data_IF_259195495719
#
_entry.id   IF_259195495719
#
_cell.length_a   1.000
_cell.length_b   1.000
_cell.length_c   1.000
_cell.angle_alpha   90.00
_cell.angle_beta   90.00
_cell.angle_gamma   90.00
#
_symmetry.space_group_name_H-M   'P 1'
#
loop_
_entity.id
_entity.type
_entity.pdbx_description
1 polymer ?
#
# COMPACT_ATOMS: atom_id res chain seq x y z
N UNK A 1 -4.20 13.66 5.79
CA UNK A 1 -3.58 12.78 6.94
C UNK A 1 -1.93 13.48 7.22
N UNK A 2 -1.93 13.36 8.47
CA UNK A 2 -0.42 13.70 8.87
C UNK A 2 0.59 12.49 8.33
N UNK A 3 2.13 13.17 7.63
CA UNK A 3 3.11 12.34 6.92
C UNK A 3 3.10 11.21 7.61
N UNK A 4 3.22 11.37 9.20
CA UNK A 4 3.92 9.78 10.13
C UNK A 4 2.63 8.68 10.07
N UNK A 5 1.18 9.31 9.82
CA UNK A 5 0.06 7.90 9.83
C UNK A 5 0.90 7.01 8.60
N UNK A 6 0.42 7.95 7.63
CA UNK A 6 0.95 7.30 5.73
C UNK A 6 1.98 6.61 6.27
N UNK A 7 3.09 6.84 6.53
CA UNK A 7 4.25 5.94 6.77
C UNK A 7 4.46 5.11 7.61
N UNK A 8 3.48 5.20 9.06
CA UNK A 8 3.39 3.66 9.63
C UNK A 8 2.88 2.94 8.70
N UNK A 9 1.51 3.00 8.44
CA UNK A 9 0.29 2.48 7.56
C UNK A 9 1.07 1.53 6.15
N UNK A 10 2.16 2.52 5.84
CA UNK A 10 3.06 1.81 4.42
C UNK A 10 3.95 0.65 5.02
N UNK A 11 4.23 0.83 6.18
CA UNK A 11 5.74 0.27 6.87
C UNK A 11 4.82 -1.04 7.43
N UNK A 12 3.47 -1.58 8.07
CA UNK A 12 3.00 -2.37 8.09
C UNK A 12 2.59 -2.99 7.10
N UNK A 13 1.90 -2.42 5.91
CA UNK A 13 1.35 -2.87 5.02
C UNK A 13 2.68 -3.54 4.14
N UNK A 14 3.89 -2.86 3.98
CA UNK A 14 5.03 -3.51 3.45
C UNK A 14 5.60 -4.65 4.30
N UNK A 15 5.12 -4.66 5.37
CA UNK A 15 5.61 -5.84 5.94
C UNK A 15 5.08 -6.96 6.16
N UNK A 16 3.83 -7.00 5.99
CA UNK A 16 2.57 -8.38 5.70
C UNK A 16 2.96 -8.48 4.40
N UNK A 17 3.00 -7.36 3.56
CA UNK A 17 3.08 -7.97 1.62
C UNK A 17 4.28 -8.35 0.98
N UNK A 18 5.33 -7.63 1.28
CA UNK A 18 6.60 -7.81 0.72
C UNK A 18 7.88 -8.01 1.81
N UNK A 19 7.53 -8.57 3.25
CA UNK A 19 8.17 -8.88 4.33
C UNK A 19 9.49 -7.79 4.97
N UNK A 20 9.13 -6.51 4.10
CA UNK A 20 10.19 -5.61 4.89
C UNK A 20 10.05 -4.23 5.61
N UNK A 21 10.42 -3.98 6.22
CA UNK A 21 10.37 -2.71 7.13
C UNK A 21 11.42 -1.69 6.37
N UNK A 22 10.73 -0.79 6.48
CA UNK A 22 11.21 0.87 5.56
C UNK A 22 11.57 1.80 6.57
N UNK A 23 10.81 2.02 7.36
CA UNK A 23 10.43 3.03 8.35
C UNK A 23 10.96 2.37 9.88
N UNK A 24 12.14 2.66 10.46
CA UNK A 24 12.61 2.49 12.05
C UNK A 24 14.07 1.96 11.90
N UNK A 25 14.32 1.46 13.44
CA UNK A 25 15.64 1.15 13.50
C UNK A 25 16.13 0.03 13.04
N UNK A 26 14.79 -1.14 12.47
CA UNK A 26 14.89 -2.49 11.80
C UNK A 26 14.74 -2.36 10.63
N UNK A 27 14.64 -1.14 10.05
CA UNK A 27 14.84 -1.43 8.24
C UNK A 27 15.41 -2.05 7.84
N UNK A 28 15.63 -3.02 7.05
CA UNK A 28 16.96 -3.98 7.00
C UNK A 28 16.25 -4.01 5.43
N UNK A 29 14.91 -3.32 4.87
CA UNK A 29 14.86 -3.10 3.40
C UNK A 29 15.10 -1.86 2.49
N UNK A 30 15.23 -1.89 1.74
CA UNK A 30 15.63 -0.86 0.23
C UNK A 30 14.24 0.37 0.66
N UNK A 31 14.93 1.19 1.37
CA UNK A 31 13.94 2.50 2.55
C UNK A 31 13.58 3.47 1.15
N UNK A 32 14.90 3.55 0.10
CA UNK A 32 14.42 4.39 -0.68
C UNK A 32 13.66 3.82 -1.52
N UNK A 33 13.36 2.97 -2.12
CA UNK A 33 12.10 2.25 -2.48
C UNK A 33 11.05 1.92 -2.40
N UNK A 34 10.68 2.13 -1.27
CA UNK A 34 9.37 2.36 -0.33
C UNK A 34 9.46 3.47 -0.39
N UNK A 35 9.89 4.79 -0.20
CA UNK A 35 9.73 5.81 -0.23
C UNK A 35 9.19 6.33 -1.98
N UNK A 36 9.99 5.87 -2.59
CA UNK A 36 9.67 6.25 -4.14
C UNK A 36 8.53 5.31 -4.47
N UNK A 37 7.86 4.22 -3.65
CA UNK A 37 6.87 3.94 -4.19
C UNK A 37 5.69 4.55 -3.48
N UNK A 38 5.62 4.85 -2.28
CA UNK A 38 4.43 5.53 -1.43
C UNK A 38 4.09 7.05 -2.03
N UNK A 39 5.59 7.84 -2.61
CA UNK A 39 5.07 8.98 -3.16
C UNK A 39 4.67 8.68 -4.72
N UNK A 40 5.24 7.80 -5.42
CA UNK A 40 3.98 7.43 -6.66
C UNK A 40 2.80 6.74 -6.79
N UNK A 41 2.49 6.50 -5.56
CA UNK A 41 1.15 5.99 -5.43
C UNK A 41 0.15 7.20 -4.91
N UNK A 42 0.96 8.37 -4.29
CA UNK A 42 0.22 9.41 -3.47
C UNK A 42 0.09 10.35 -5.04
N UNK A 43 1.01 10.15 -5.90
CA UNK A 43 1.07 11.00 -7.20
C UNK A 43 0.49 10.09 -8.39
N UNK A 44 -0.30 8.75 -7.99
CA UNK A 44 -0.70 8.50 -9.32
C UNK A 44 -2.78 8.87 -8.49
N UNK A 45 -2.77 8.73 -7.63
CA UNK A 45 -4.19 9.21 -6.95
C UNK A 45 -4.69 10.59 -6.84
N UNK A 46 -3.31 11.48 -7.04
CA UNK A 46 -3.47 12.78 -6.99
C UNK A 46 -3.85 13.46 -8.55
N UNK A 47 -3.09 12.37 -9.62
CA UNK A 47 -3.45 12.89 -10.57
C UNK A 47 -4.82 12.10 -11.15
N UNK A 48 -5.47 11.08 -10.78
CA UNK A 48 -6.14 10.55 -10.83
C UNK A 48 -7.75 11.51 -10.31
N UNK A 49 -7.20 12.09 -9.36
CA UNK A 49 -8.53 12.61 -8.70
C UNK A 49 -8.65 14.16 -9.65
N UNK A 50 -7.43 14.59 -10.35
CA UNK A 50 -7.57 15.57 -11.36
C UNK A 50 -8.50 15.08 -12.62
N UNK A 51 -8.02 13.77 -13.43
CA UNK A 51 -8.38 13.14 -14.25
C UNK A 51 -10.12 13.12 -13.79
N UNK A 52 -10.84 12.70 -13.03
CA UNK A 52 -12.20 12.43 -12.11
C UNK A 52 -12.60 13.53 -12.58
N UNK A 53 -12.09 14.81 -12.68
CA UNK A 53 -12.92 16.51 -12.45
C UNK A 53 -12.83 16.49 -14.21
N UNK A 54 -12.11 15.85 -14.65
CA UNK A 54 -12.43 15.81 -16.44
C UNK A 54 -13.76 15.12 -16.96
N UNK A 55 -13.46 13.96 -16.32
CA UNK A 55 -15.15 13.73 -16.61
C UNK A 55 -16.42 13.96 -16.36
N UNK A 56 -16.23 14.88 -15.00
CA UNK A 56 -17.46 15.34 -14.82
C UNK A 56 -17.22 16.98 -15.66
N UNK A 57 -16.74 17.38 -16.08
CA UNK A 57 -16.35 18.82 -16.80
C UNK A 57 -15.91 18.47 -18.17
N UNK A 58 -17.09 18.50 -19.52
CA UNK A 58 -16.48 18.01 -20.85
C UNK A 58 -15.57 19.22 -21.60
N UNK A 59 -15.61 20.59 -21.06
CA UNK A 59 -14.84 21.60 -21.12
C UNK A 59 -13.64 21.41 -21.20
N UNK A 60 -13.21 20.62 -20.44
CA UNK A 60 -11.66 20.32 -19.83
C UNK A 60 -11.17 19.32 -20.57
N UNK A 61 -11.79 18.79 -21.81
CA UNK A 61 -11.12 17.15 -22.34
C UNK A 61 -10.28 17.99 -23.63
N UNK A 62 -10.57 19.21 -23.86
CA UNK A 62 -9.39 19.75 -25.16
C UNK A 62 -8.48 20.55 -24.74
N UNK A 63 -8.34 20.68 -23.32
CA UNK A 63 -7.48 21.91 -23.04
C UNK A 63 -5.95 20.96 -22.32
N UNK A 64 -4.86 20.53 -23.40
CA UNK A 64 -3.85 19.70 -23.39
C UNK A 64 -3.73 18.74 -22.79
N UNK A 65 -4.41 17.93 -21.98
CA UNK A 65 -4.07 16.89 -21.45
C UNK A 65 -2.95 15.57 -21.35
N UNK A 66 -2.31 15.86 -22.60
CA UNK A 66 -1.21 14.94 -23.19
C UNK A 66 0.62 15.07 -21.65
N UNK A 67 -0.02 15.65 -21.11
CA UNK A 67 1.42 16.25 -20.37
C UNK A 67 0.70 15.23 -18.87
N UNK A 68 -0.47 15.26 -18.82
CA UNK A 68 -1.00 14.58 -17.68
C UNK A 68 -1.02 12.77 -18.13
N UNK A 69 -1.66 12.55 -18.97
CA UNK A 69 -1.44 10.96 -19.17
C UNK A 69 0.35 10.48 -19.53
N UNK A 70 0.84 11.31 -19.99
CA UNK A 70 2.68 11.11 -19.97
C UNK A 70 3.02 10.72 -18.54
N UNK A 71 2.58 11.84 -17.46
CA UNK A 71 2.96 12.08 -16.11
C UNK A 71 2.85 10.51 -15.27
N UNK A 72 0.97 10.36 -15.22
CA UNK A 72 0.63 8.81 -15.15
C UNK A 72 1.03 7.88 -15.65
N UNK A 73 2.02 7.90 -16.94
CA UNK A 73 2.52 6.98 -17.25
C UNK A 73 3.90 6.44 -16.88
N UNK A 74 4.22 7.71 -16.75
CA UNK A 74 6.03 7.84 -15.77
C UNK A 74 5.84 7.10 -14.75
N UNK A 75 4.51 7.06 -14.01
CA UNK A 75 4.37 7.02 -12.74
C UNK A 75 4.25 5.18 -12.89
N UNK A 76 3.24 4.89 -13.52
CA UNK A 76 2.77 3.44 -13.80
C UNK A 76 4.53 2.62 -13.94
N UNK A 77 5.30 2.99 -14.85
CA UNK A 77 5.94 2.62 -15.15
C UNK A 77 7.41 2.33 -13.90
N UNK A 78 7.32 3.77 -13.15
CA UNK A 78 8.29 3.47 -11.83
C UNK A 78 7.41 2.87 -10.45
N UNK A 79 6.36 2.06 -10.48
CA UNK A 79 5.13 1.46 -9.96
C UNK A 79 5.95 0.13 -9.98
N UNK A 80 5.31 -0.37 -11.54
CA UNK A 80 5.98 -1.34 -12.43
C UNK A 80 7.78 -1.99 -11.85
N UNK A 81 8.53 -1.07 -12.34
CA UNK A 81 10.35 -1.33 -12.53
C UNK A 81 10.19 -1.55 -10.26
N UNK A 82 9.45 -1.12 -9.46
CA UNK A 82 10.12 -1.37 -8.19
C UNK A 82 9.23 -2.26 -8.12
N UNK A 83 8.04 -2.76 -8.04
CA UNK A 83 7.11 -4.39 -7.97
C UNK A 83 8.18 -5.34 -8.73
N UNK A 84 8.46 -5.20 -9.65
CA UNK A 84 9.69 -6.33 -10.11
C UNK A 84 10.82 -6.69 -9.78
N UNK A 85 11.64 -5.75 -9.23
CA UNK A 85 12.78 -5.42 -8.07
C UNK A 85 12.50 -6.46 -7.06
N UNK A 86 11.01 -6.29 -6.27
CA UNK A 86 10.81 -7.22 -5.02
C UNK A 86 10.17 -8.49 -5.66
N UNK A 87 9.53 -8.64 -6.82
CA UNK A 87 9.06 -9.63 -6.88
C UNK A 87 10.53 -10.87 -7.47
N UNK A 88 11.16 -10.38 -8.11
CA UNK A 88 12.66 -11.06 -8.40
C UNK A 88 13.73 -11.07 -6.78
N UNK A 89 13.52 -10.55 -6.09
CA UNK A 89 14.54 -10.81 -4.88
C UNK A 89 13.46 -12.04 -4.23
N UNK A 90 12.27 -11.83 -3.98
CA UNK A 90 11.20 -13.04 -3.48
C UNK A 90 11.66 -14.06 -4.04
N UNK A 91 11.87 -14.19 -5.76
CA UNK A 91 12.21 -15.53 -6.05
C UNK A 91 13.44 -15.77 -5.86
N UNK A 92 14.58 -15.15 -6.09
CA UNK A 92 16.19 -15.66 -5.52
C UNK A 92 16.39 -16.30 -4.31
N UNK A 93 15.09 -15.51 -2.76
CA UNK A 93 15.18 -16.05 -1.67
C UNK A 93 14.39 -17.37 -1.45
N UNK A 94 13.65 -17.87 -2.19
CA UNK A 94 13.34 -18.50 -2.44
C UNK A 94 14.00 -19.99 -2.80
N UNK A 95 14.57 -19.85 -4.16
CA UNK A 95 15.53 -20.73 -4.48
C UNK A 95 16.96 -20.95 -3.59
N UNK A 96 17.46 -19.80 -2.48
CA UNK A 96 18.50 -19.98 -1.66
C UNK A 96 18.00 -20.82 -0.19
N UNK A 97 16.53 -20.76 0.39
CA UNK A 97 16.25 -21.15 1.19
C UNK A 97 15.30 -22.32 1.06
N UNK A 98 15.17 -23.17 0.19
CA UNK A 98 14.34 -24.66 0.09
C UNK A 98 15.43 -25.91 1.28
N UNK A 99 16.16 -25.40 1.99
CA UNK A 99 17.11 -26.67 2.77
C UNK A 99 16.24 -26.18 4.10
N UNK A 100 15.68 -25.26 4.48
CA UNK A 100 15.04 -24.34 6.00
C UNK A 100 13.65 -24.79 5.91
N UNK A 101 13.19 -25.70 6.53
CA UNK A 101 11.79 -26.06 6.88
C UNK A 101 11.09 -25.21 7.37
N UNK A 102 11.26 -23.85 7.73
CA UNK A 102 10.64 -22.80 8.34
C UNK A 102 10.71 -21.75 7.79
N UNK A 103 9.75 -21.05 7.43
CA UNK A 103 9.71 -19.90 6.99
C UNK A 103 8.54 -19.30 7.13
N UNK A 104 8.28 -18.36 7.34
CA UNK A 104 7.45 -16.86 8.02
C UNK A 104 7.27 -16.66 6.38
N UNK A 105 6.68 -17.03 5.60
CA UNK A 105 6.36 -16.54 4.17
C UNK A 105 5.32 -15.45 3.97
N UNK A 106 5.72 -14.33 3.45
CA UNK A 106 4.71 -12.90 3.22
C UNK A 106 3.57 -13.12 2.25
N UNK A 107 2.71 -12.16 2.04
CA UNK A 107 2.26 -12.27 1.09
C UNK A 107 2.63 -12.67 -0.19
N UNK A 108 3.71 -12.16 -0.87
CA UNK A 108 3.95 -11.89 -2.03
C UNK A 108 4.67 -13.35 -2.39
N UNK A 109 5.30 -14.21 -1.21
CA UNK A 109 5.62 -15.74 -1.21
C UNK A 109 4.19 -16.32 -1.69
N UNK A 110 3.53 -16.19 -1.04
CA UNK A 110 1.93 -16.96 -0.81
C UNK A 110 1.39 -16.75 -2.46
N UNK A 111 1.07 -15.93 -2.95
CA UNK A 111 1.26 -14.95 -4.31
C UNK A 111 1.74 -16.37 -5.36
N UNK A 112 3.53 -16.33 -4.88
CA UNK A 112 4.27 -17.07 -6.30
C UNK A 112 4.11 -18.74 -6.11
N UNK A 113 4.06 -19.10 -4.67
CA UNK A 113 3.00 -20.66 -4.05
C UNK A 113 1.86 -20.52 -5.32
N UNK A 114 0.95 -19.56 -5.35
CA UNK A 114 -0.67 -19.94 -5.66
C UNK A 114 -0.29 -20.05 -7.15
N UNK A 115 0.45 -19.08 -8.24
CA UNK A 115 0.45 -19.16 -9.27
C UNK A 115 1.71 -20.18 -10.08
N UNK A 116 2.05 -20.99 -8.87
CA UNK A 116 3.27 -22.24 -9.15
C UNK A 116 1.90 -23.82 -9.75
N UNK A 117 1.18 -23.30 -8.65
CA UNK A 117 -0.08 -24.68 -8.22
C UNK A 117 -0.92 -24.65 -9.83
N UNK A 118 -0.38 -24.09 -10.70
CA UNK A 118 -1.22 -23.86 -11.69
C UNK A 118 -2.59 -23.75 -11.61
N UNK A 119 -3.07 -23.82 -10.36
CA UNK A 119 -4.89 -23.57 -10.53
C UNK A 119 -5.92 -22.59 -10.73
N UNK A 120 -5.04 -21.29 -11.69
CA UNK A 120 -5.50 -20.34 -12.00
C UNK A 120 -5.52 -20.27 -13.59
N UNK A 121 -6.86 -20.84 -14.29
CA UNK A 121 -6.71 -20.66 -15.44
C UNK A 121 -6.47 -19.14 -15.93
N UNK A 122 -5.59 -18.41 -16.09
CA UNK A 122 -5.75 -16.79 -16.47
C UNK A 122 -4.55 -16.76 -17.70
N UNK A 123 -5.87 -15.86 -18.38
CA UNK A 123 -5.15 -15.03 -20.09
C UNK A 123 -3.97 -14.36 -19.63
N UNK A 124 -3.47 -14.13 -18.36
CA UNK A 124 -2.55 -12.95 -17.61
C UNK A 124 -1.26 -13.79 -17.53
N UNK A 125 -0.24 -13.01 -17.65
CA UNK A 125 1.08 -13.63 -17.54
C UNK A 125 1.21 -13.66 -15.72
N UNK A 126 1.64 -14.63 -15.20
CA UNK A 126 1.60 -14.94 -13.54
C UNK A 126 2.52 -13.58 -13.14
N UNK A 127 3.67 -12.74 -13.79
CA UNK A 127 4.36 -11.83 -12.99
C UNK A 127 3.21 -10.67 -12.95
N UNK A 128 2.39 -10.59 -13.78
CA UNK A 128 1.30 -9.31 -13.61
C UNK A 128 0.19 -9.08 -12.44
N UNK A 129 0.02 -11.12 -12.67
CA UNK A 129 -0.94 -11.39 -11.63
C UNK A 129 -0.60 -10.80 -9.90
N UNK A 130 0.55 -11.56 -9.88
CA UNK A 130 1.30 -10.77 -8.54
C UNK A 130 1.46 -9.62 -8.31
N UNK A 131 2.43 -8.82 -9.38
CA UNK A 131 2.93 -7.45 -8.83
C UNK A 131 1.16 -6.78 -8.88
N UNK A 132 0.49 -7.02 -9.65
CA UNK A 132 -1.51 -6.11 -9.61
C UNK A 132 -1.98 -6.56 -8.42
N UNK A 133 -1.85 -7.40 -8.13
CA UNK A 133 -2.41 -7.62 -6.60
C UNK A 133 -1.48 -7.11 -5.45
N UNK A 134 -0.50 -7.32 -5.58
CA UNK A 134 0.83 -6.76 -4.53
C UNK A 134 0.30 -5.10 -4.36
N UNK A 135 0.10 -4.40 -5.79
CA UNK A 135 0.05 -2.74 -5.59
C UNK A 135 -1.96 -2.55 -5.38
N UNK A 136 -2.46 -3.47 -5.29
CA UNK A 136 -3.63 -3.07 -5.21
C UNK A 136 -3.92 -3.36 -3.75
N UNK A 137 -3.40 -4.10 -2.80
CA UNK A 137 -3.24 -4.14 -1.48
C UNK A 137 -2.80 -2.87 -0.89
N UNK A 138 -1.51 -2.42 -1.16
CA UNK A 138 -1.00 -0.97 -0.90
C UNK A 138 -1.90 0.21 -1.10
N UNK A 139 -2.48 0.12 -2.39
CA UNK A 139 -3.10 1.38 -2.70
C UNK A 139 -4.85 1.31 -1.78
N UNK A 140 -5.25 0.30 -2.03
CA UNK A 140 -6.93 0.31 -1.21
C UNK A 140 -6.48 0.59 -0.05
N UNK A 141 -5.00 1.18 0.83
CA UNK A 141 -5.09 1.32 1.85
C UNK A 141 -4.34 2.97 2.07
N UNK A 142 -3.74 3.38 0.76
CA UNK A 142 -3.26 4.53 0.86
C UNK A 142 -4.27 5.39 0.38
N UNK A 143 -5.61 4.99 -0.58
CA UNK A 143 -6.20 6.24 -0.86
C UNK A 143 -7.34 6.80 0.55
N UNK A 144 -7.17 7.95 0.19
CA UNK A 144 -7.48 9.56 0.78
C UNK A 144 -9.11 9.17 1.88
N UNK A 145 -9.85 7.97 1.41
CA UNK A 145 -10.88 7.95 2.03
C UNK A 145 -10.75 6.65 3.19
N UNK A 146 -9.70 5.32 3.06
CA UNK A 146 -9.80 4.54 3.88
C UNK A 146 -8.78 5.50 5.40
N UNK A 147 -8.02 6.72 5.26
CA UNK A 147 -7.31 7.19 6.23
C UNK A 147 -8.86 8.20 6.99
N UNK A 148 -10.02 8.00 6.70
CA UNK A 148 -11.04 8.50 7.83
C UNK A 148 -10.94 7.73 8.32
N UNK A 149 -11.38 6.27 8.17
CA UNK A 149 -11.37 5.39 8.91
C UNK A 149 -10.63 5.26 10.65
N UNK A 150 -9.65 5.61 10.00
CA UNK A 150 -8.46 5.91 11.07
C UNK A 150 -8.54 7.27 11.79
N UNK A 151 -9.04 8.58 11.15
CA UNK A 151 -9.53 9.74 11.88
C UNK A 151 -10.12 9.99 12.49
N UNK A 152 -11.31 8.52 12.30
CA UNK A 152 -12.28 8.32 13.53
C UNK A 152 -11.77 7.72 15.38
N UNK A 153 -10.22 7.70 14.78
CA UNK A 153 -9.72 6.68 15.95
C UNK A 153 -9.07 8.07 16.59
N UNK A 154 -9.10 9.35 16.08
CA UNK A 154 -8.78 10.51 16.81
C UNK A 154 -9.75 9.59 18.94
N UNK A 155 -8.67 9.69 19.69
CA UNK A 155 -9.36 8.59 20.86
C UNK A 155 -10.59 9.17 21.02
N UNK A 156 -11.40 8.48 21.20
CA UNK A 156 -12.92 9.49 21.61
C UNK A 156 -12.85 9.73 23.25
N UNK A 157 -11.72 10.42 23.41
CA UNK A 157 -11.18 11.55 24.44
C UNK A 157 -12.20 12.57 24.56
N UNK A 158 -13.30 13.36 24.53
CA UNK A 158 -13.24 14.49 23.88
C UNK A 158 -15.26 14.40 23.80
N UNK A 159 -15.55 13.46 24.04
CA UNK A 159 -17.40 13.39 24.10
C UNK A 159 -17.56 12.20 24.98
N UNK A 160 -16.94 11.58 25.84
CA UNK A 160 -17.76 10.71 27.22
C UNK A 160 -18.35 11.49 28.20
N UNK A 161 -19.52 12.27 27.84
CA UNK A 161 -20.07 12.72 29.10
C UNK A 161 -20.59 11.10 29.67
N UNK A 162 -19.76 11.31 30.46
CA UNK A 162 -20.79 10.18 31.51
C UNK A 162 -21.68 10.14 31.84
N UNK A 163 -22.70 9.21 31.60
CA UNK A 163 -24.02 8.72 31.38
C UNK A 163 -24.23 7.87 33.02
N UNK A 164 -23.38 7.73 34.06
CA UNK A 164 -23.40 7.62 35.26
C UNK A 164 -23.53 8.93 36.32
N UNK A 165 -23.55 9.03 37.18
CA UNK A 165 -23.74 9.97 38.13
C UNK A 165 -22.28 10.18 38.73
N UNK A 166 -21.27 11.03 39.03
CA UNK A 166 -19.80 11.30 40.08
C UNK A 166 -19.91 10.97 41.18
N UNK A 167 -21.18 10.29 41.53
CA UNK A 167 -20.79 9.61 43.24
C UNK A 167 -20.30 8.56 42.86
N UNK A 168 -20.22 7.65 41.86
CA UNK A 168 -20.04 6.00 41.79
C UNK A 168 -18.39 6.36 41.60
N UNK A 169 -17.66 7.44 41.08
CA UNK A 169 -16.62 7.53 40.89
C UNK A 169 -15.24 7.92 42.30
N UNK A 170 -15.43 6.84 43.09
CA UNK A 170 -14.59 6.72 44.34
C UNK A 170 -12.97 6.94 43.62
N UNK A 171 -11.75 7.80 44.63
CA UNK A 171 -10.79 7.49 44.43
C UNK A 171 -9.90 6.60 44.12
N UNK A 172 -9.18 6.20 43.45
CA UNK A 172 -8.44 4.40 43.13
C UNK A 172 -7.18 5.21 43.85
N UNK A 173 -7.49 4.24 44.94
CA UNK A 173 -5.57 4.45 45.18
C UNK A 173 -4.45 2.77 45.00
#
# INVERSE_FOLDING_TARGET
>A
MKRWFGDVTLNMLLKVIIGKRCVGPNAKGDKKKAIDLQLAIRKSFHLMGEGLLRDYIPILANLGFDRHVKAMEKIAIQIDSILQGWLEEHRRNRDKNQSLDTKDGDFMDSLLSLCHSNELPSQFDHDTIVKATTLNMISVDMAEHFGMANEKVVPLNVLVTPRLPSHLHGPIM
#
